data_IF_517273264985
#
_entry.id   IF_517273264985
#
_cell.length_a   1.000
_cell.length_b   1.000
_cell.length_c   1.000
_cell.angle_alpha   90.00
_cell.angle_beta   90.00
_cell.angle_gamma   90.00
#
_symmetry.space_group_name_H-M   'P 1'
#
loop_
_entity.id
_entity.type
_entity.pdbx_description
1 polymer ?
#
# COMPACT_ATOMS: atom_id res chain seq x y z
N UNK A 1 13.33 -38.76 -33.95
CA UNK A 1 12.73 -38.44 -32.38
C UNK A 1 11.31 -37.56 -32.13
N UNK A 2 10.13 -37.92 -32.49
CA UNK A 2 8.67 -37.58 -33.09
C UNK A 2 7.78 -37.86 -32.39
N UNK A 3 7.66 -39.46 -32.62
CA UNK A 3 6.53 -40.09 -31.46
C UNK A 3 6.09 -40.36 -30.22
N UNK A 4 7.66 -40.82 -29.84
CA UNK A 4 7.67 -40.64 -28.12
C UNK A 4 7.26 -39.42 -27.39
N UNK A 5 8.00 -38.49 -27.63
CA UNK A 5 7.70 -36.82 -27.28
C UNK A 5 7.03 -36.27 -27.20
N UNK A 6 5.93 -36.48 -28.52
CA UNK A 6 4.24 -36.29 -27.92
C UNK A 6 3.63 -37.19 -27.32
N UNK A 7 3.28 -38.45 -27.40
CA UNK A 7 3.25 -39.24 -26.40
C UNK A 7 2.94 -39.13 -25.21
N UNK A 8 3.84 -38.55 -24.53
CA UNK A 8 5.12 -38.39 -23.57
C UNK A 8 4.23 -37.35 -23.27
N UNK A 9 4.38 -36.14 -23.65
CA UNK A 9 3.85 -34.64 -23.58
C UNK A 9 2.22 -34.85 -23.44
N UNK A 10 0.86 -35.16 -23.86
CA UNK A 10 -0.38 -35.98 -23.98
C UNK A 10 -0.18 -36.27 -22.83
N UNK A 11 0.52 -37.59 -22.07
CA UNK A 11 0.21 -38.25 -21.16
C UNK A 11 0.54 -37.17 -19.54
N UNK A 12 1.27 -36.23 -20.12
CA UNK A 12 1.43 -34.97 -19.12
C UNK A 12 0.70 -34.15 -18.53
N UNK A 13 -0.55 -33.42 -19.68
CA UNK A 13 -1.61 -33.08 -19.60
C UNK A 13 -2.69 -33.36 -19.14
N UNK A 14 -2.72 -35.10 -18.73
CA UNK A 14 -3.95 -35.34 -18.40
C UNK A 14 -4.71 -35.05 -17.11
N UNK A 15 -5.96 -34.41 -16.35
CA UNK A 15 -6.27 -34.04 -14.91
C UNK A 15 -5.79 -34.91 -14.16
N UNK A 16 -5.14 -36.24 -13.77
CA UNK A 16 -4.90 -36.70 -12.73
C UNK A 16 -3.34 -36.34 -12.83
N UNK A 17 -2.79 -35.25 -13.49
CA UNK A 17 -0.78 -34.92 -13.16
C UNK A 17 -0.76 -34.10 -12.68
N UNK A 18 -0.69 -34.04 -10.96
CA UNK A 18 0.04 -32.53 -10.62
C UNK A 18 1.16 -32.50 -11.13
N UNK A 19 1.53 -30.98 -11.26
CA UNK A 19 3.20 -30.92 -12.10
C UNK A 19 3.66 -30.48 -10.92
N UNK A 20 4.99 -31.00 -10.47
CA UNK A 20 5.91 -30.74 -9.75
C UNK A 20 6.40 -29.10 -9.62
N UNK A 21 6.36 -28.55 -8.80
CA UNK A 21 6.64 -27.38 -9.18
C UNK A 21 7.94 -27.51 -9.38
N UNK A 22 8.56 -27.00 -10.84
CA UNK A 22 9.64 -26.89 -11.35
C UNK A 22 10.77 -25.86 -10.49
N UNK A 23 12.29 -26.27 -9.61
CA UNK A 23 12.53 -25.38 -9.03
C UNK A 23 13.50 -23.92 -9.80
N UNK A 24 13.20 -24.33 -10.87
CA UNK A 24 14.07 -23.36 -11.99
C UNK A 24 13.23 -22.98 -13.16
N UNK A 25 12.49 -21.86 -13.31
CA UNK A 25 12.03 -21.44 -14.14
C UNK A 25 13.56 -20.47 -15.56
N UNK A 26 14.01 -20.67 -16.37
CA UNK A 26 14.73 -20.14 -17.29
C UNK A 26 14.04 -19.16 -17.77
N UNK A 27 13.80 -17.64 -17.09
CA UNK A 27 13.20 -16.78 -18.10
C UNK A 27 13.63 -16.17 -19.04
N UNK A 28 13.36 -15.89 -20.08
CA UNK A 28 13.93 -15.71 -21.73
C UNK A 28 14.59 -14.36 -21.85
N UNK A 29 15.68 -14.36 -22.23
CA UNK A 29 16.22 -12.24 -22.13
C UNK A 29 14.76 -11.29 -22.45
N UNK A 30 14.51 -11.89 -23.49
CA UNK A 30 13.56 -11.39 -23.97
C UNK A 30 12.20 -10.64 -23.16
N UNK A 31 11.81 -12.02 -22.24
CA UNK A 31 10.69 -11.85 -21.18
C UNK A 31 11.49 -10.90 -20.10
N UNK A 32 13.24 -10.72 -19.71
CA UNK A 32 13.40 -10.29 -18.66
C UNK A 32 13.63 -8.55 -19.15
N UNK A 33 13.96 -8.30 -20.56
CA UNK A 33 13.51 -7.31 -21.47
C UNK A 33 12.29 -6.20 -21.09
N UNK A 34 11.38 -7.35 -21.96
CA UNK A 34 9.99 -6.78 -21.91
C UNK A 34 9.92 -6.37 -20.58
N UNK A 35 9.83 -6.83 -19.44
CA UNK A 35 9.51 -6.62 -18.05
C UNK A 35 10.27 -5.60 -17.49
N UNK A 36 11.46 -5.11 -17.69
CA UNK A 36 12.51 -4.14 -17.54
C UNK A 36 11.84 -2.68 -18.44
N UNK A 37 11.50 -3.13 -19.20
CA UNK A 37 11.16 -1.81 -20.13
C UNK A 37 9.63 -1.24 -19.66
N UNK A 38 8.71 -2.41 -19.40
CA UNK A 38 7.44 -2.12 -18.64
C UNK A 38 7.98 -1.66 -17.11
N UNK A 39 8.87 -2.18 -16.32
CA UNK A 39 9.03 -1.23 -15.07
C UNK A 39 9.64 0.35 -15.19
N UNK A 40 10.66 0.51 -16.49
CA UNK A 40 10.59 2.16 -16.79
C UNK A 40 9.73 2.95 -16.96
N UNK A 41 8.79 2.52 -17.87
CA UNK A 41 7.10 2.88 -18.12
C UNK A 41 6.15 3.03 -16.56
N UNK A 42 6.62 2.33 -15.44
CA UNK A 42 5.82 2.66 -14.04
C UNK A 42 6.75 3.69 -13.46
N UNK A 43 7.63 4.60 -14.07
CA UNK A 43 7.63 5.76 -13.18
C UNK A 43 6.73 6.69 -12.56
N UNK A 44 6.34 6.70 -11.60
CA UNK A 44 5.42 7.71 -11.06
C UNK A 44 6.28 9.06 -11.28
N UNK A 45 5.50 9.98 -12.26
CA UNK A 45 6.01 11.49 -12.45
C UNK A 45 5.92 11.87 -11.15
N UNK A 46 7.61 13.18 -11.29
CA UNK A 46 7.52 13.73 -9.84
C UNK A 46 6.70 14.84 -9.16
N UNK A 47 5.85 15.12 -9.85
CA UNK A 47 3.89 15.67 -9.63
C UNK A 47 3.62 15.25 -9.00
N UNK A 48 3.25 13.56 -8.96
CA UNK A 48 2.10 12.97 -8.15
C UNK A 48 3.22 12.20 -6.98
N UNK A 49 2.42 12.59 -6.05
CA UNK A 49 2.21 11.98 -4.66
C UNK A 49 3.09 12.61 -3.94
N UNK A 50 3.51 14.14 -4.17
CA UNK A 50 3.94 14.90 -3.45
C UNK A 50 3.43 15.33 -1.81
N UNK A 51 2.93 14.61 -1.75
CA UNK A 51 2.13 14.90 -0.22
C UNK A 51 2.64 13.49 0.40
N UNK A 52 2.66 12.51 -0.29
CA UNK A 52 3.12 11.26 0.44
C UNK A 52 4.49 10.86 0.56
N UNK A 53 5.38 11.70 -0.24
CA UNK A 53 6.77 11.65 -0.06
C UNK A 53 7.35 12.59 0.55
N UNK A 54 6.44 13.88 0.92
CA UNK A 54 6.40 14.62 2.63
C UNK A 54 6.34 13.87 3.57
N UNK A 55 5.42 12.84 3.77
CA UNK A 55 5.06 11.77 5.10
C UNK A 55 6.13 10.83 4.99
N UNK A 56 6.58 10.27 4.03
CA UNK A 56 7.64 9.10 3.57
C UNK A 56 8.88 9.27 2.40
N UNK A 57 9.54 9.55 3.37
CA UNK A 57 10.57 9.80 2.27
C UNK A 57 11.02 8.61 1.13
N UNK A 58 11.22 7.48 1.67
CA UNK A 58 11.53 6.22 1.43
C UNK A 58 10.51 5.69 0.08
N UNK A 59 9.94 6.55 -0.05
CA UNK A 59 8.65 6.17 -1.36
C UNK A 59 9.57 5.93 -2.56
N UNK A 60 8.75 5.09 -3.82
CA UNK A 60 8.64 3.34 -3.07
C UNK A 60 9.81 2.57 -3.02
N UNK A 61 9.60 2.00 -1.65
CA UNK A 61 10.15 0.90 -1.20
C UNK A 61 9.70 -0.51 -0.43
N UNK A 62 10.52 -1.13 -0.22
CA UNK A 62 10.13 -2.56 0.39
C UNK A 62 9.59 -2.60 1.58
N UNK A 63 9.53 -0.91 2.18
CA UNK A 63 8.88 -1.31 3.60
C UNK A 63 7.14 -0.91 3.48
N UNK A 64 7.02 -0.23 1.64
CA UNK A 64 5.41 0.24 2.56
C UNK A 64 4.86 -1.26 2.28
N UNK A 65 5.21 -2.15 1.39
CA UNK A 65 3.92 -3.91 1.48
C UNK A 65 4.27 -3.86 2.81
N UNK A 66 5.46 -4.21 3.78
CA UNK A 66 5.45 -4.79 5.02
C UNK A 66 4.13 -3.63 5.78
N UNK A 67 4.96 -2.51 6.06
CA UNK A 67 3.64 -1.83 6.62
C UNK A 67 2.19 -1.96 6.19
N UNK A 68 1.33 -2.52 4.92
CA UNK A 68 0.17 -2.95 5.15
C UNK A 68 -0.25 -4.14 5.22
N UNK A 69 0.77 -5.40 4.90
CA UNK A 69 0.79 -6.83 4.96
C UNK A 69 0.60 -7.22 5.92
N UNK A 70 1.32 -6.32 7.41
CA UNK A 70 0.66 -6.90 8.89
C UNK A 70 -0.36 -6.31 9.08
N UNK A 71 -1.24 -5.46 8.59
CA UNK A 71 -2.58 -4.71 8.99
C UNK A 71 -3.99 -5.88 8.47
N UNK A 72 -5.00 -5.60 9.15
CA UNK A 72 -6.03 -6.45 8.42
C UNK A 72 -6.78 -5.04 7.60
N UNK A 73 -7.35 -5.85 6.45
CA UNK A 73 -7.76 -4.72 5.38
C UNK A 73 -8.57 -3.11 5.83
N UNK A 74 -9.22 -3.81 7.07
CA UNK A 74 -9.72 -2.36 7.87
C UNK A 74 -8.73 -1.24 8.23
N UNK A 75 -7.65 -1.69 8.69
CA UNK A 75 -6.84 -1.09 9.49
C UNK A 75 -5.62 -0.47 8.14
N UNK A 76 -5.38 -1.20 7.36
CA UNK A 76 -4.55 -0.62 6.42
C UNK A 76 -5.49 0.16 5.22
N UNK A 77 -6.82 0.24 5.53
CA UNK A 77 -7.60 1.08 4.51
C UNK A 77 -7.45 2.21 5.23
N UNK A 78 -8.15 2.48 6.84
CA UNK A 78 -7.71 3.21 7.52
C UNK A 78 -6.32 4.29 7.59
N UNK A 79 -5.56 3.50 7.54
CA UNK A 79 -3.76 4.40 7.55
C UNK A 79 -3.57 4.98 5.96
N UNK A 80 -3.94 4.45 5.08
CA UNK A 80 -3.81 4.60 3.27
C UNK A 80 -4.91 6.34 3.77
N UNK A 81 -5.69 5.95 4.02
CA UNK A 81 -6.82 7.36 4.16
C UNK A 81 -5.94 8.49 4.65
N UNK A 82 -5.75 8.25 6.02
CA UNK A 82 -4.68 8.89 6.87
C UNK A 82 -3.39 9.81 5.99
N UNK A 83 -2.59 8.65 5.51
CA UNK A 83 -1.76 8.82 4.02
C UNK A 83 -1.71 9.64 3.54
N UNK A 84 -2.61 9.86 2.71
CA UNK A 84 -3.02 10.52 1.44
C UNK A 84 -3.78 11.79 1.64
N UNK A 85 -3.79 11.89 2.99
CA UNK A 85 -5.16 12.85 3.55
C UNK A 85 -6.78 12.73 2.78
N UNK A 86 -6.88 11.86 2.28
CA UNK A 86 -8.65 11.15 1.78
C UNK A 86 -8.92 10.46 2.50
N UNK A 87 -9.57 11.08 3.97
CA UNK A 87 -9.74 10.90 4.96
C UNK A 87 -11.11 11.02 5.44
N UNK A 88 -11.89 10.11 6.69
CA UNK A 88 -13.38 10.61 7.23
C UNK A 88 -13.10 11.94 8.26
N UNK A 89 -11.86 12.63 8.07
CA UNK A 89 -11.93 13.60 9.18
C UNK A 89 -12.59 15.06 8.26
N UNK A 90 -13.34 15.77 8.93
CA UNK A 90 -13.85 17.27 8.07
C UNK A 90 -13.00 18.04 7.47
N UNK A 91 -12.18 18.07 7.11
CA UNK A 91 -11.10 19.18 6.48
C UNK A 91 -11.16 18.31 5.13
N UNK A 92 -11.21 17.01 4.82
CA UNK A 92 -11.59 16.07 3.63
C UNK A 92 -12.99 16.55 3.16
N UNK A 93 -13.73 16.41 4.25
CA UNK A 93 -15.41 16.20 3.86
C UNK A 93 -15.70 17.67 3.36
N UNK A 94 -15.50 18.33 3.89
CA UNK A 94 -15.54 19.77 3.38
C UNK A 94 -15.01 20.30 2.14
N UNK A 95 -13.65 19.94 1.53
CA UNK A 95 -13.69 20.11 0.71
C UNK A 95 -14.30 19.48 -0.77
N UNK A 96 -14.56 18.49 -0.74
CA UNK A 96 -15.47 17.66 -1.22
C UNK A 96 -16.76 18.18 -1.18
N UNK A 97 -17.40 19.40 0.03
CA UNK A 97 -18.71 19.31 -0.14
C UNK A 97 -19.45 18.50 0.48
N UNK A 98 -19.16 17.79 1.47
CA UNK A 98 -19.63 17.05 2.35
C UNK A 98 -20.36 17.15 3.59
N UNK A 99 -19.85 18.17 3.71
CA UNK A 99 -20.13 18.72 5.38
C UNK A 99 -19.74 20.17 5.30
N UNK A 100 -20.69 20.79 5.38
CA UNK A 100 -20.44 22.66 5.61
C UNK A 100 -19.36 23.06 6.67
N UNK A 101 -18.62 22.86 7.29
CA UNK A 101 -17.59 23.01 8.01
C UNK A 101 -16.51 22.25 8.35
N UNK A 102 -15.14 22.93 8.15
CA UNK A 102 -13.85 21.77 8.41
C UNK A 102 -13.56 21.69 9.78
N UNK A 103 -14.44 22.38 10.60
CA UNK A 103 -14.04 22.58 12.00
C UNK A 103 -13.99 21.14 12.85
N UNK A 104 -12.97 21.09 13.82
CA UNK A 104 -13.12 19.70 14.26
C UNK A 104 -13.99 19.81 15.69
N UNK A 105 -14.87 18.74 15.90
CA UNK A 105 -15.91 19.25 17.13
C UNK A 105 -14.78 19.69 18.78
N UNK A 106 -13.60 19.43 18.62
CA UNK A 106 -13.07 20.25 19.52
C UNK A 106 -12.92 21.86 19.75
N UNK A 107 -13.18 22.33 18.74
CA UNK A 107 -13.33 23.44 18.26
C UNK A 107 -12.06 24.67 18.56
N UNK A 108 -10.85 23.86 18.00
CA UNK A 108 -9.88 25.00 17.96
C UNK A 108 -9.23 24.98 16.84
N UNK A 109 -9.35 24.23 16.27
CA UNK A 109 -9.29 24.47 14.48
C UNK A 109 -9.85 22.98 12.73
N UNK A 110 -9.46 23.64 11.92
CA UNK A 110 -9.97 22.65 11.18
C UNK A 110 -9.31 21.38 11.73
N UNK A 111 -10.40 20.47 11.32
CA UNK A 111 -9.72 18.73 11.24
C UNK A 111 -9.07 18.26 10.80
N UNK A 112 -7.85 18.39 10.18
CA UNK A 112 -6.83 17.91 9.83
C UNK A 112 -6.28 16.79 9.90
N UNK A 113 -5.52 15.71 9.68
CA UNK A 113 -4.39 14.68 10.05
C UNK A 113 -3.69 15.09 10.69
N UNK A 114 -3.07 16.41 10.54
CA UNK A 114 -1.90 16.69 11.71
C UNK A 114 -2.97 17.14 13.25
N UNK A 115 -4.20 17.91 12.77
CA UNK A 115 -4.61 18.00 14.12
C UNK A 115 -5.39 17.11 14.87
N UNK A 116 -5.82 15.94 13.91
CA UNK A 116 -6.43 14.96 14.38
C UNK A 116 -5.40 13.72 15.30
N UNK A 117 -4.08 13.48 14.29
CA UNK A 117 -2.84 12.91 14.92
C UNK A 117 -2.40 13.44 16.01
N UNK A 118 -2.16 14.47 16.29
CA UNK A 118 -0.80 15.21 16.97
C UNK A 118 -1.19 16.59 18.22
N UNK A 119 -2.77 16.76 17.95
CA UNK A 119 -2.96 18.32 18.54
C UNK A 119 -3.77 18.29 19.14
N UNK A 120 -5.12 17.54 18.56
CA UNK A 120 -6.35 17.31 19.06
C UNK A 120 -6.38 16.73 20.64
N UNK A 121 -7.33 17.80 21.26
CA UNK A 121 -7.44 16.93 22.99
C UNK A 121 -8.69 16.02 23.01
N UNK A 122 -9.19 15.63 21.83
CA UNK A 122 -9.86 14.85 22.62
C UNK A 122 -9.46 13.31 22.32
N UNK A 123 -8.14 13.27 21.68
CA UNK A 123 -7.34 12.33 21.50
C UNK A 123 -6.58 12.16 22.36
N UNK A 124 -5.60 12.44 23.64
CA UNK A 124 -4.77 12.44 24.10
C UNK A 124 -4.49 11.12 24.73
N UNK A 125 -5.38 10.39 25.40
CA UNK A 125 -5.13 9.00 26.19
C UNK A 125 -5.13 7.73 24.79
N UNK A 126 -5.45 8.32 23.55
CA UNK A 126 -4.82 7.50 22.48
C UNK A 126 -3.96 7.72 22.12
N UNK A 127 -3.22 8.93 21.69
CA UNK A 127 -2.04 9.25 21.42
C UNK A 127 -0.93 8.38 22.65
N UNK A 128 -1.15 9.13 23.96
CA UNK A 128 -0.18 8.29 24.65
C UNK A 128 -0.02 6.88 24.59
N UNK A 129 -1.13 5.81 24.40
CA UNK A 129 -0.94 4.45 24.34
C UNK A 129 -0.50 4.71 23.31
N UNK A 130 -0.16 5.08 22.18
CA UNK A 130 0.42 5.32 20.58
C UNK A 130 1.73 5.35 20.92
N UNK A 131 2.31 6.48 21.38
CA UNK A 131 3.48 6.89 21.76
C UNK A 131 4.32 6.31 22.55
N UNK A 132 3.69 5.37 23.89
CA UNK A 132 4.00 4.78 24.37
C UNK A 132 4.57 3.29 23.34
N UNK A 133 3.62 2.42 22.63
CA UNK A 133 4.18 1.36 21.62
C UNK A 133 5.37 1.95 21.14
N UNK A 134 5.22 3.01 20.61
CA UNK A 134 6.24 3.68 19.34
C UNK A 134 7.50 3.83 20.53
N UNK A 135 7.87 4.29 21.56
CA UNK A 135 8.99 3.61 22.41
C UNK A 135 9.35 2.42 22.74
N UNK A 136 8.77 1.43 22.51
CA UNK A 136 8.78 0.11 23.13
C UNK A 136 9.21 -1.28 21.95
N UNK A 137 8.80 0.21 20.36
CA UNK A 137 9.53 -0.57 19.60
C UNK A 137 10.98 -0.48 18.62
N UNK A 138 11.30 0.89 19.15
CA UNK A 138 12.75 1.06 19.08
C UNK A 138 14.03 0.25 20.04
#
# INVERSE_FOLDING_TARGET
>A
MGPLAKAAAKRATRDECVAEPVPFQARSTTLRLLLNGQRQGNQIPERVGKWLRKIDKALPGKHTPKLYDELKRREASVLAQLRTGKSRLNNYLHKIGAVESDECACGQSAETVEHFLFRCRRWVSQREIMLRYAREKV
#
